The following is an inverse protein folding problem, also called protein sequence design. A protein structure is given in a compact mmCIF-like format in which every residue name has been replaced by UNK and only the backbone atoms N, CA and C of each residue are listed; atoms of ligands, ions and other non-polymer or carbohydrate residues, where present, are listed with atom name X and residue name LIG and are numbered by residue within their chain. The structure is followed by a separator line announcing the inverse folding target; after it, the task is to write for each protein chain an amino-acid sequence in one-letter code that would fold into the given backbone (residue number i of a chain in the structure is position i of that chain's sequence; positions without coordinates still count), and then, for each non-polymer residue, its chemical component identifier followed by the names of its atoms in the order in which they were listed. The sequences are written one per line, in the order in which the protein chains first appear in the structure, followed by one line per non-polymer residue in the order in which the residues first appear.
data_IF_142778428511
#
_entry.id   IF_142778428511
#
_cell.length_a   1.000
_cell.length_b   1.000
_cell.length_c   1.000
_cell.angle_alpha   90.00
_cell.angle_beta   90.00
_cell.angle_gamma   90.00
#
_symmetry.space_group_name_H-M   'P 1'
#
loop_
_entity.id
_entity.type
_entity.pdbx_description
1 polymer ?
#
# COMPACT_ATOMS: atom_id res chain seq x y z
N UNK A 1 73.10 -41.89 55.40
CA UNK A 1 71.92 -42.64 55.37
C UNK A 1 70.33 -41.38 55.43
N UNK A 2 70.38 -41.32 53.73
CA UNK A 2 68.92 -41.17 53.83
C UNK A 2 67.50 -41.23 54.37
N UNK A 3 67.03 -39.88 54.65
CA UNK A 3 65.23 -39.74 54.58
C UNK A 3 64.73 -38.57 54.04
N UNK A 4 64.67 -38.07 53.13
CA UNK A 4 63.25 -39.23 52.64
C UNK A 4 61.72 -38.22 52.68
N UNK A 5 62.03 -36.77 52.07
CA UNK A 5 61.03 -35.94 52.03
C UNK A 5 59.50 -36.52 50.97
N UNK A 6 58.67 -36.88 51.92
CA UNK A 6 57.44 -36.90 50.65
C UNK A 6 56.89 -35.95 50.56
N UNK A 7 56.30 -35.10 49.61
CA UNK A 7 55.88 -33.83 48.96
C UNK A 7 54.40 -34.45 48.04
N UNK A 8 53.31 -34.32 48.97
CA UNK A 8 52.17 -34.61 48.55
C UNK A 8 51.51 -33.39 47.29
N UNK A 9 51.36 -33.90 45.93
CA UNK A 9 51.10 -33.12 44.83
C UNK A 9 49.52 -32.78 45.16
N UNK A 10 49.08 -31.46 45.67
CA UNK A 10 46.95 -32.10 45.53
C UNK A 10 47.05 -31.97 43.90
N UNK A 11 46.48 -32.35 42.99
CA UNK A 11 46.08 -32.46 42.02
C UNK A 11 44.49 -31.39 41.90
N UNK A 12 44.94 -30.13 41.61
CA UNK A 12 43.35 -29.66 40.93
C UNK A 12 42.70 -29.71 39.59
N UNK A 13 41.76 -30.55 39.76
CA UNK A 13 40.70 -30.80 38.97
C UNK A 13 40.52 -29.52 37.92
N UNK A 14 40.88 -29.79 36.81
CA UNK A 14 40.16 -28.77 35.32
C UNK A 14 38.79 -28.76 35.42
N UNK A 15 38.05 -28.46 35.64
CA UNK A 15 36.54 -28.80 35.15
C UNK A 15 36.36 -27.97 34.14
N UNK A 16 36.38 -28.63 32.73
CA UNK A 16 35.66 -28.23 31.76
C UNK A 16 34.42 -28.58 31.07
N UNK A 17 33.98 -27.80 30.82
CA UNK A 17 32.52 -27.65 30.33
C UNK A 17 32.10 -27.84 28.76
N UNK A 18 31.96 -28.65 27.89
CA UNK A 18 31.41 -28.75 26.07
C UNK A 18 30.51 -27.14 25.98
N UNK A 19 31.54 -26.93 24.87
CA UNK A 19 30.58 -25.88 24.44
C UNK A 19 30.02 -26.37 23.17
N UNK A 20 28.91 -26.09 23.41
CA UNK A 20 28.08 -26.13 22.11
C UNK A 20 27.74 -25.50 21.36
N UNK A 21 27.87 -24.87 20.33
CA UNK A 21 27.42 -23.90 19.32
C UNK A 21 25.93 -23.67 18.95
N UNK A 22 25.28 -22.56 19.45
CA UNK A 22 23.86 -22.61 19.52
C UNK A 22 23.78 -21.19 18.57
N UNK A 23 23.32 -21.14 17.13
CA UNK A 23 22.76 -20.25 16.64
C UNK A 23 21.93 -19.21 17.32
N UNK A 24 22.05 -18.35 17.24
CA UNK A 24 21.12 -16.95 17.65
C UNK A 24 19.89 -17.01 16.82
N UNK A 25 20.10 -17.03 15.59
CA UNK A 25 18.89 -17.16 15.01
C UNK A 25 17.72 -18.31 14.77
N UNK A 26 16.95 -18.10 14.85
CA UNK A 26 15.98 -19.33 14.65
C UNK A 26 15.86 -19.72 13.55
N UNK A 27 16.23 -19.71 12.56
CA UNK A 27 16.25 -19.95 11.24
C UNK A 27 17.35 -20.77 11.09
N UNK A 28 18.27 -20.81 11.75
CA UNK A 28 19.59 -21.64 11.42
C UNK A 28 19.56 -22.90 12.82
N UNK A 29 18.25 -23.60 13.73
CA UNK A 29 18.24 -23.86 14.69
C UNK A 29 18.46 -23.45 16.10
N UNK A 30 18.66 -21.92 16.16
CA UNK A 30 18.24 -21.20 17.34
C UNK A 30 17.32 -21.25 18.16
N UNK A 31 17.25 -20.32 19.11
CA UNK A 31 16.39 -20.35 19.99
C UNK A 31 14.98 -19.43 19.26
N UNK A 32 13.80 -20.03 19.13
CA UNK A 32 12.31 -19.75 18.71
C UNK A 32 11.99 -18.23 19.28
N UNK A 33 12.48 -17.79 20.85
CA UNK A 33 11.93 -16.57 21.12
C UNK A 33 12.39 -15.86 21.21
N UNK A 34 13.50 -16.14 20.30
CA UNK A 34 14.51 -14.98 19.66
C UNK A 34 13.95 -14.06 18.01
N UNK A 35 13.00 -14.92 17.81
CA UNK A 35 12.13 -14.53 16.21
C UNK A 35 12.11 -12.69 16.55
N UNK A 36 10.64 -12.13 17.37
CA UNK A 36 10.28 -11.38 17.44
C UNK A 36 11.19 -10.19 17.81
N UNK A 37 11.89 -10.50 18.32
CA UNK A 37 13.39 -9.77 18.91
C UNK A 37 14.54 -9.40 18.16
N UNK A 38 14.73 -10.73 17.25
CA UNK A 38 15.90 -10.08 15.65
C UNK A 38 14.80 -9.04 14.73
N UNK A 39 13.64 -9.88 14.47
CA UNK A 39 12.98 -9.37 13.43
C UNK A 39 12.55 -7.98 14.39
N UNK A 40 12.36 -7.33 14.58
CA UNK A 40 12.28 -5.88 15.34
C UNK A 40 13.48 -5.34 15.85
N UNK A 41 14.67 -6.16 15.60
CA UNK A 41 15.80 -5.24 15.55
C UNK A 41 16.26 -4.82 13.59
N UNK A 42 15.86 -5.82 12.91
CA UNK A 42 15.95 -5.38 11.86
C UNK A 42 15.11 -4.69 10.97
N UNK A 43 14.00 -4.53 11.14
CA UNK A 43 13.21 -3.64 10.62
C UNK A 43 13.42 -1.87 11.15
N UNK A 44 14.01 -1.63 12.30
CA UNK A 44 14.69 -0.70 13.01
C UNK A 44 16.14 -0.06 12.04
N UNK A 45 16.66 -1.00 11.77
CA UNK A 45 18.12 -1.15 11.00
C UNK A 45 17.41 -0.98 9.39
N UNK A 46 16.42 -1.70 9.00
CA UNK A 46 15.97 -1.43 7.45
C UNK A 46 15.81 0.35 7.26
N UNK A 47 17.17 0.48 6.25
CA UNK A 47 17.07 2.16 5.69
C UNK A 47 16.44 2.13 4.63
N UNK A 48 15.83 0.92 3.82
CA UNK A 48 15.18 0.80 2.40
C UNK A 48 13.73 1.04 2.37
N UNK A 49 13.68 2.17 2.21
CA UNK A 49 12.51 3.03 1.75
C UNK A 49 11.50 2.14 0.54
N UNK A 50 10.30 1.52 0.65
CA UNK A 50 9.69 0.78 -0.44
C UNK A 50 9.29 2.64 -1.46
N UNK A 51 9.73 2.11 -2.93
CA UNK A 51 9.82 3.36 -3.56
C UNK A 51 8.58 2.97 -4.77
N UNK A 52 7.62 3.02 -4.00
CA UNK A 52 6.55 2.59 -4.95
C UNK A 52 5.37 2.13 -3.90
N UNK A 53 5.49 1.70 -2.59
CA UNK A 53 4.14 1.51 -1.93
C UNK A 53 4.01 2.67 -1.06
N UNK A 54 2.75 3.08 -1.29
CA UNK A 54 2.05 3.63 0.09
C UNK A 54 1.89 2.99 1.36
N UNK A 55 3.06 3.08 2.18
CA UNK A 55 3.00 2.70 3.42
C UNK A 55 3.08 3.95 4.40
N UNK A 56 3.06 4.92 3.74
CA UNK A 56 2.84 6.00 4.70
C UNK A 56 0.92 6.70 4.53
N UNK A 57 0.39 5.67 3.61
CA UNK A 57 -1.41 5.86 4.20
C UNK A 57 -1.67 5.31 5.33
N UNK A 58 -1.33 4.43 6.45
CA UNK A 58 -1.82 4.19 7.15
C UNK A 58 -1.81 4.27 8.67
N UNK A 59 -1.12 5.51 8.61
CA UNK A 59 -0.91 6.38 10.06
C UNK A 59 -1.00 7.49 9.92
N UNK A 60 -1.30 8.22 8.84
CA UNK A 60 -1.88 9.45 8.76
C UNK A 60 -2.80 10.37 7.86
N UNK A 61 -3.93 9.85 8.49
CA UNK A 61 -5.43 9.80 8.04
C UNK A 61 -5.71 11.36 9.12
N UNK A 62 -4.91 12.54 8.88
CA UNK A 62 -5.76 13.48 9.41
C UNK A 62 -6.88 13.48 9.79
N UNK A 63 -8.04 14.26 10.73
CA UNK A 63 -9.21 14.42 10.34
C UNK A 63 -9.70 15.45 9.01
N UNK A 64 -9.06 15.68 8.84
CA UNK A 64 -9.05 16.75 7.74
C UNK A 64 -9.21 16.19 6.45
N UNK A 65 -7.84 15.41 5.87
CA UNK A 65 -8.20 14.38 5.22
C UNK A 65 -9.30 13.74 5.06
N UNK A 66 -9.86 12.08 6.47
CA UNK A 66 -10.95 11.78 5.94
C UNK A 66 -11.95 12.64 5.86
N UNK A 67 -12.29 14.06 6.31
CA UNK A 67 -13.88 14.97 5.73
C UNK A 67 -13.23 15.19 4.58
N UNK A 68 -12.14 15.63 3.69
CA UNK A 68 -12.06 15.60 2.16
C UNK A 68 -12.46 14.50 1.36
N UNK A 69 -12.25 13.40 1.43
CA UNK A 69 -12.57 12.04 1.32
C UNK A 69 -13.92 12.10 0.94
N UNK A 70 -14.66 12.28 2.10
CA UNK A 70 -16.13 12.35 2.23
C UNK A 70 -16.80 13.20 1.24
N UNK A 71 -16.20 14.11 1.22
CA UNK A 71 -16.48 15.56 0.68
C UNK A 71 -16.75 14.95 -0.35
N UNK A 72 -15.58 14.91 -1.35
CA UNK A 72 -15.45 13.89 -2.53
C UNK A 72 -16.49 12.92 -2.88
N UNK A 73 -16.55 12.03 -2.44
CA UNK A 73 -17.20 10.76 -1.98
C UNK A 73 -18.57 11.26 -2.39
N UNK A 74 -19.16 12.50 -1.63
CA UNK A 74 -20.59 13.04 -1.99
C UNK A 74 -20.54 13.89 -3.22
N UNK A 75 -19.57 14.70 -3.14
CA UNK A 75 -19.66 15.68 -4.45
C UNK A 75 -19.55 14.42 -5.98
N UNK A 76 -18.70 13.51 -5.56
CA UNK A 76 -18.84 12.60 -7.28
C UNK A 76 -20.15 11.75 -6.85
N UNK A 77 -20.63 11.51 -6.04
CA UNK A 77 -22.10 11.19 -6.13
C UNK A 77 -23.13 11.86 -6.86
N UNK A 78 -22.81 13.32 -6.20
CA UNK A 78 -24.33 14.02 -6.55
C UNK A 78 -23.67 13.89 -8.21
N UNK A 79 -22.44 13.93 -8.68
CA UNK A 79 -22.15 14.28 -10.08
C UNK A 79 -22.74 13.22 -11.07
N UNK A 80 -22.12 11.74 -10.68
CA UNK A 80 -22.95 10.83 -11.01
C UNK A 80 -24.35 10.84 -11.31
N UNK A 81 -24.88 10.98 -10.01
CA UNK A 81 -26.53 11.16 -10.27
C UNK A 81 -26.92 12.25 -11.17
N UNK A 82 -26.22 13.32 -11.94
CA UNK A 82 -26.29 14.58 -12.30
C UNK A 82 -26.17 13.93 -13.62
N UNK A 83 -25.10 13.56 -14.44
CA UNK A 83 -24.64 13.12 -15.16
C UNK A 83 -25.39 11.66 -15.61
N UNK A 84 -26.26 10.90 -14.95
CA UNK A 84 -26.99 9.21 -15.05
C UNK A 84 -28.51 10.61 -15.68
N UNK A 85 -29.40 11.49 -14.46
CA UNK A 85 -30.31 12.27 -15.14
C UNK A 85 -30.02 13.13 -16.64
N UNK A 86 -29.10 13.83 -16.75
CA UNK A 86 -28.50 14.53 -18.19
C UNK A 86 -28.57 13.16 -19.62
N UNK A 87 -27.78 11.94 -18.83
CA UNK A 87 -28.23 10.69 -19.98
C UNK A 87 -29.33 9.93 -19.82
N UNK A 88 -29.91 9.68 -19.15
CA UNK A 88 -30.81 8.65 -19.19
C UNK A 88 -32.35 9.40 -18.14
N UNK A 89 -32.37 10.32 -17.98
CA UNK A 89 -33.13 11.03 -18.00
C UNK A 89 -34.49 11.60 -19.20
N UNK A 90 -35.74 11.95 -17.98
CA UNK A 90 -36.77 12.35 -18.77
C UNK A 90 -36.38 13.57 -20.13
N UNK A 91 -35.55 14.64 -19.96
CA UNK A 91 -34.78 15.87 -20.75
C UNK A 91 -33.64 15.23 -21.22
N UNK A 92 -33.14 14.20 -21.45
CA UNK A 92 -31.64 13.70 -22.08
C UNK A 92 -31.29 14.51 -23.40
N UNK A 93 -30.06 15.43 -22.95
CA UNK A 93 -29.53 16.03 -24.53
C UNK A 93 -29.03 15.19 -25.20
N UNK A 94 -29.24 14.98 -26.30
CA UNK A 94 -28.56 14.37 -27.04
C UNK A 94 -26.81 14.38 -27.42
N UNK A 95 -26.56 15.52 -26.86
CA UNK A 95 -24.92 16.33 -27.09
C UNK A 95 -24.65 17.23 -25.84
N UNK A 96 -23.55 16.95 -25.50
CA UNK A 96 -23.35 18.71 -24.55
C UNK A 96 -21.78 18.53 -24.19
N UNK A 97 -21.26 19.44 -23.53
CA UNK A 97 -20.03 20.25 -23.10
C UNK A 97 -19.79 20.65 -21.49
N UNK A 98 -19.24 20.04 -21.27
CA UNK A 98 -19.04 20.35 -19.43
C UNK A 98 -17.23 20.66 -19.50
N UNK A 99 -17.12 22.06 -18.81
CA UNK A 99 -15.64 22.42 -18.65
C UNK A 99 -15.57 22.16 -16.98
N UNK A 100 -14.10 21.30 -16.74
CA UNK A 100 -13.71 21.06 -15.53
C UNK A 100 -12.50 21.83 -15.35
N UNK A 101 -12.16 22.88 -15.25
CA UNK A 101 -10.80 23.26 -15.07
C UNK A 101 -10.14 23.73 -16.40
N UNK A 102 -9.13 22.75 -16.00
CA UNK A 102 -8.35 22.71 -18.04
C UNK A 102 -8.88 21.43 -19.01
N UNK A 103 -9.74 21.00 -17.85
CA UNK A 103 -10.67 19.68 -18.78
C UNK A 103 -11.91 19.94 -19.24
N UNK A 104 -11.90 19.49 -20.54
CA UNK A 104 -13.56 19.44 -21.42
C UNK A 104 -13.76 18.63 -21.80
N UNK A 105 -14.91 17.41 -21.15
CA UNK A 105 -15.87 17.13 -21.70
C UNK A 105 -16.95 16.90 -22.19
N UNK A 106 -16.85 16.13 -23.42
CA UNK A 106 -17.78 16.53 -24.78
C UNK A 106 -18.52 15.29 -24.46
N UNK A 107 -19.78 15.07 -24.16
CA UNK A 107 -20.44 13.70 -24.76
C UNK A 107 -21.59 13.89 -26.13
N UNK A 108 -21.46 13.05 -26.59
CA UNK A 108 -22.73 12.70 -27.83
C UNK A 108 -23.58 11.13 -27.79
N UNK A 109 -24.48 11.17 -27.99
CA UNK A 109 -25.47 9.97 -28.02
C UNK A 109 -25.73 9.12 -29.02
N UNK A 110 -24.93 8.22 -29.42
CA UNK A 110 -24.93 7.43 -30.45
C UNK A 110 -26.41 6.24 -30.33
N UNK A 111 -25.85 5.19 -31.73
CA UNK A 111 -27.04 4.45 -31.62
C UNK A 111 -26.72 3.01 -30.89
N UNK A 112 -24.90 3.21 -30.57
CA UNK A 112 -24.19 2.36 -29.69
C UNK A 112 -23.80 2.53 -28.62
N UNK A 113 -24.55 3.69 -27.92
CA UNK A 113 -23.86 3.76 -26.74
C UNK A 113 -23.80 5.18 -26.79
N UNK A 114 -23.31 5.75 -25.75
CA UNK A 114 -23.32 7.14 -25.20
C UNK A 114 -21.02 7.33 -25.52
N UNK A 115 -21.06 8.47 -26.40
CA UNK A 115 -19.28 8.68 -26.64
C UNK A 115 -19.07 9.14 -25.93
N UNK A 116 -18.14 9.40 -24.98
CA UNK A 116 -17.49 10.61 -24.49
C UNK A 116 -15.98 11.05 -24.88
N UNK A 117 -15.77 12.06 -24.99
CA UNK A 117 -14.02 12.61 -25.21
C UNK A 117 -13.91 13.48 -24.17
N UNK A 118 -12.86 13.13 -23.41
CA UNK A 118 -12.48 13.92 -22.31
C UNK A 118 -10.61 14.85 -23.11
N UNK A 119 -10.83 16.03 -23.36
CA UNK A 119 -9.64 16.41 -23.89
C UNK A 119 -9.06 17.55 -22.56
N UNK A 120 -7.76 17.81 -22.37
CA UNK A 120 -6.70 18.37 -21.50
C UNK A 120 -6.73 19.35 -22.24
N UNK A 121 -6.69 20.52 -22.17
CA UNK A 121 -6.77 22.13 -22.54
C UNK A 121 -5.19 22.17 -22.47
N UNK A 122 -4.48 22.15 -21.14
CA UNK A 122 -2.65 21.93 -21.35
C UNK A 122 -1.91 21.12 -21.88
N UNK A 123 -1.84 20.13 -22.10
CA UNK A 123 -1.41 19.03 -22.85
C UNK A 123 -1.67 18.38 -23.89
N UNK A 124 -3.02 19.05 -24.25
CA UNK A 124 -3.61 18.17 -25.57
C UNK A 124 -3.67 17.10 -25.46
N UNK A 125 -3.53 16.34 -24.06
CA UNK A 125 -4.39 14.98 -23.96
C UNK A 125 -5.74 14.35 -24.27
N UNK A 126 -5.91 13.56 -25.07
CA UNK A 126 -7.60 12.95 -25.46
C UNK A 126 -7.84 11.72 -24.66
N UNK A 127 -8.84 11.07 -23.98
CA UNK A 127 -9.31 10.62 -23.70
C UNK A 127 -10.71 9.85 -24.11
N UNK A 128 -10.84 8.78 -24.89
CA UNK A 128 -12.46 8.45 -25.65
C UNK A 128 -12.61 7.47 -24.44
N UNK A 129 -14.06 7.42 -24.55
CA UNK A 129 -14.28 6.24 -23.71
C UNK A 129 -16.08 5.95 -23.63
N UNK A 130 -16.44 4.80 -24.72
CA UNK A 130 -17.82 4.57 -25.02
C UNK A 130 -18.45 3.76 -24.10
N UNK A 131 -19.36 4.08 -23.92
CA UNK A 131 -20.61 3.63 -22.74
C UNK A 131 -21.55 2.92 -23.69
N UNK A 132 -21.70 1.40 -23.18
CA UNK A 132 -22.27 0.94 -24.09
C UNK A 132 -23.62 1.27 -23.56
N UNK A 133 -25.11 1.25 -24.36
CA UNK A 133 -26.53 1.45 -23.42
C UNK A 133 -27.30 0.53 -23.46
N UNK A 134 -28.19 0.17 -22.90
CA UNK A 134 -28.65 -0.89 -22.63
C UNK A 134 -30.19 -1.07 -23.76
N UNK A 135 -29.85 -1.89 -24.64
CA UNK A 135 -31.13 -1.86 -26.08
C UNK A 135 -32.36 -2.71 -25.00
N UNK A 136 -33.18 -1.53 -24.46
CA UNK A 136 -34.49 -2.38 -24.49
C UNK A 136 -35.58 -2.89 -25.37
N UNK A 137 -35.32 -3.92 -25.30
CA UNK A 137 -36.22 -4.61 -26.57
C UNK A 137 -37.80 -4.83 -26.35
#
# INVERSE_FOLDING_TARGET
MFLGAVSSVWGVSAKSSDYVYRPNNPSFGGDAFNSAHLIGLAERQNKHKETGSSAASRYSNSPADQFVRQLQSRMLSSLSQQVNEAIFGENAAEEGRIVFGEQVISFSRGLEGVHLVIENTTDGSQTEVTVPTLQVQ
#
